data_IF_566831801871
#
_entry.id   IF_566831801871
#
_cell.length_a   1.000
_cell.length_b   1.000
_cell.length_c   1.000
_cell.angle_alpha   90.00
_cell.angle_beta   90.00
_cell.angle_gamma   90.00
#
_symmetry.space_group_name_H-M   'P 1'
#
loop_
_entity.id
_entity.type
_entity.pdbx_description
1 polymer ?
#
# COMPACT_ATOMS: atom_id res chain seq x y z
N UNK A 1 26.39 48.54 -10.68
CA UNK A 1 25.09 47.41 -11.58
C UNK A 1 24.40 47.66 -11.09
N UNK A 2 23.30 47.75 -12.01
CA UNK A 2 21.98 47.86 -10.90
C UNK A 2 20.66 46.77 -10.32
N UNK A 3 21.71 45.53 -10.54
CA UNK A 3 21.24 43.87 -10.00
C UNK A 3 21.44 43.71 -8.41
N UNK A 4 22.82 44.92 -7.76
CA UNK A 4 23.35 44.84 -6.68
C UNK A 4 22.42 45.92 -5.22
N UNK A 5 21.28 46.71 -6.22
CA UNK A 5 20.15 47.33 -4.85
C UNK A 5 18.87 46.86 -4.91
N UNK A 6 19.02 45.12 -5.40
CA UNK A 6 17.62 44.62 -5.50
C UNK A 6 17.94 43.65 -3.77
N UNK A 7 17.16 44.05 -2.88
CA UNK A 7 16.52 43.45 -1.54
C UNK A 7 16.88 41.58 -1.75
N UNK A 8 15.69 41.40 -2.98
CA UNK A 8 15.70 39.92 -3.00
C UNK A 8 17.18 39.03 -3.51
N UNK A 9 17.60 39.99 -3.91
CA UNK A 9 18.94 38.98 -4.23
C UNK A 9 19.53 38.84 -2.89
N UNK A 10 20.01 39.16 -2.13
CA UNK A 10 20.87 38.99 -0.71
C UNK A 10 20.01 38.17 0.11
N UNK A 11 18.99 38.09 -0.53
CA UNK A 11 18.09 36.66 0.42
C UNK A 11 18.15 35.91 -0.47
N UNK A 12 18.30 35.52 -1.67
CA UNK A 12 18.21 34.30 -2.58
C UNK A 12 19.09 33.11 -2.26
N UNK A 13 19.63 33.20 -1.81
CA UNK A 13 20.94 32.13 -1.31
C UNK A 13 20.12 31.53 -0.19
N UNK A 14 19.40 32.39 0.81
CA UNK A 14 18.41 31.71 2.18
C UNK A 14 17.36 31.43 1.20
N UNK A 15 16.66 31.46 0.32
CA UNK A 15 15.36 31.34 -0.04
C UNK A 15 15.69 29.82 -0.63
N UNK A 16 17.38 29.98 -1.31
CA UNK A 16 17.73 28.20 -2.12
C UNK A 16 17.71 27.35 -1.14
N UNK A 17 18.51 27.38 0.00
CA UNK A 17 19.13 26.91 0.91
C UNK A 17 17.37 26.12 1.38
N UNK A 18 16.76 27.02 1.99
CA UNK A 18 15.42 26.85 2.28
C UNK A 18 14.58 25.75 1.69
N UNK A 19 14.31 26.00 0.52
CA UNK A 19 13.56 25.46 -0.54
C UNK A 19 14.72 23.91 -0.46
N UNK A 20 15.87 24.07 -0.33
CA UNK A 20 16.23 22.27 -0.65
C UNK A 20 16.24 21.70 0.89
N UNK A 21 16.34 22.50 1.96
CA UNK A 21 15.60 21.94 3.12
C UNK A 21 14.68 21.54 3.47
N UNK A 22 13.70 21.77 2.61
CA UNK A 22 11.99 21.31 2.65
C UNK A 22 11.89 20.21 1.41
N UNK A 23 12.85 20.34 0.20
CA UNK A 23 13.09 19.37 -0.29
C UNK A 23 13.32 17.76 0.39
N UNK A 24 14.33 17.51 1.08
CA UNK A 24 15.14 16.55 1.68
C UNK A 24 13.88 16.64 2.79
N UNK A 25 13.87 16.93 3.56
CA UNK A 25 12.72 16.55 4.59
C UNK A 25 11.51 15.71 3.79
N UNK A 26 11.05 15.58 2.71
CA UNK A 26 10.05 14.21 2.03
C UNK A 26 10.49 12.91 1.79
N UNK A 27 12.10 13.17 1.82
CA UNK A 27 12.98 12.06 2.16
C UNK A 27 12.78 10.97 3.59
N UNK A 28 12.78 11.86 4.56
CA UNK A 28 12.68 11.39 6.45
C UNK A 28 12.13 10.16 6.00
N UNK A 29 11.11 9.89 5.57
CA UNK A 29 10.00 8.82 5.63
C UNK A 29 11.21 7.35 5.14
N UNK A 30 11.30 7.82 3.69
CA UNK A 30 12.27 6.53 3.70
C UNK A 30 13.95 6.53 4.39
N UNK A 31 14.26 7.73 4.39
CA UNK A 31 15.40 7.34 4.79
C UNK A 31 15.83 6.69 6.59
N UNK A 32 14.60 6.43 7.77
CA UNK A 32 14.33 6.27 8.72
C UNK A 32 13.70 5.10 8.47
N UNK A 33 13.39 4.41 7.48
CA UNK A 33 12.33 3.50 6.98
C UNK A 33 12.64 1.63 7.93
N UNK A 34 11.78 1.30 8.86
CA UNK A 34 12.35 0.20 9.88
C UNK A 34 10.99 -1.26 9.47
N UNK A 35 11.10 -1.93 9.88
CA UNK A 35 10.17 -2.65 9.60
C UNK A 35 9.38 -2.91 11.47
N UNK A 36 8.32 -2.68 11.54
CA UNK A 36 7.61 -2.38 12.91
C UNK A 36 6.13 -3.40 12.69
N UNK A 37 6.16 -4.26 13.46
CA UNK A 37 4.90 -5.11 13.43
C UNK A 37 3.97 -5.81 11.94
N UNK A 38 5.67 -6.21 11.25
CA UNK A 38 4.85 -6.75 9.85
C UNK A 38 4.60 -8.07 9.96
N UNK A 39 2.81 -8.05 9.58
CA UNK A 39 2.39 -9.25 10.06
C UNK A 39 2.66 -10.07 9.00
N UNK A 40 2.69 -11.21 9.49
CA UNK A 40 3.38 -12.80 8.44
C UNK A 40 2.61 -13.84 9.58
N UNK A 41 1.85 -14.35 8.53
CA UNK A 41 1.31 -15.51 9.14
C UNK A 41 1.63 -16.73 9.06
N UNK A 42 1.55 -17.43 10.34
CA UNK A 42 2.41 -19.05 10.60
C UNK A 42 0.86 -20.41 10.99
N UNK A 43 1.04 -21.23 10.05
CA UNK A 43 0.29 -21.94 9.93
C UNK A 43 0.84 -23.66 10.41
N UNK A 44 0.19 -24.24 11.44
CA UNK A 44 0.46 -25.86 11.53
C UNK A 44 -0.18 -26.92 11.43
N UNK A 45 -0.19 -27.30 9.95
CA UNK A 45 -1.29 -28.40 9.80
C UNK A 45 -0.54 -30.07 9.77
N UNK A 46 0.98 -29.52 10.30
CA UNK A 46 1.44 -31.57 10.91
C UNK A 46 0.49 -31.94 11.86
N UNK A 47 -0.11 -33.29 11.47
CA UNK A 47 -0.75 -34.29 11.98
C UNK A 47 0.19 -35.09 13.32
N UNK A 48 1.55 -34.37 13.07
CA UNK A 48 2.39 -35.38 14.59
C UNK A 48 2.83 -37.09 13.80
N UNK A 49 3.26 -37.35 14.88
CA UNK A 49 3.45 -39.31 14.73
C UNK A 49 3.29 -39.51 16.21
N UNK A 50 2.67 -40.76 16.53
CA UNK A 50 2.68 -41.11 17.54
C UNK A 50 4.49 -42.35 17.62
N UNK A 51 5.48 -42.28 18.61
CA UNK A 51 6.58 -42.53 18.55
C UNK A 51 6.29 -43.57 19.60
N UNK A 52 7.52 -44.75 20.05
CA UNK A 52 7.36 -45.48 21.07
C UNK A 52 7.67 -44.91 21.64
N UNK A 53 7.78 -45.14 23.10
CA UNK A 53 8.49 -44.81 24.50
C UNK A 53 8.38 -43.10 24.58
N UNK A 54 7.63 -42.59 23.85
CA UNK A 54 7.48 -40.90 23.49
C UNK A 54 6.40 -40.54 23.34
N UNK A 55 5.17 -40.88 22.93
CA UNK A 55 3.75 -40.85 22.88
C UNK A 55 3.75 -39.86 21.82
N UNK A 56 2.72 -39.12 21.89
CA UNK A 56 2.35 -38.43 20.56
C UNK A 56 3.31 -37.48 20.07
N UNK A 57 3.85 -36.94 19.50
CA UNK A 57 5.51 -35.95 18.63
C UNK A 57 4.48 -35.34 17.70
N UNK A 58 4.77 -33.82 17.85
CA UNK A 58 4.14 -32.94 16.44
C UNK A 58 5.18 -32.42 16.44
N UNK A 59 6.21 -31.97 15.90
CA UNK A 59 7.29 -30.89 15.64
C UNK A 59 6.63 -29.61 15.10
N UNK A 60 5.84 -29.74 14.16
CA UNK A 60 5.19 -28.36 13.86
C UNK A 60 4.87 -27.23 15.05
N UNK A 61 4.43 -28.19 16.47
CA UNK A 61 3.68 -27.85 17.57
C UNK A 61 4.92 -26.41 18.29
N UNK A 62 5.82 -27.37 18.28
CA UNK A 62 7.11 -26.80 19.20
C UNK A 62 7.50 -25.55 17.71
N UNK A 63 7.25 -25.77 16.80
CA UNK A 63 7.82 -24.67 15.82
C UNK A 63 6.85 -23.75 16.15
N UNK A 64 5.59 -23.45 16.62
CA UNK A 64 4.93 -22.78 16.57
C UNK A 64 4.90 -21.98 17.92
N UNK A 65 5.09 -23.20 19.10
CA UNK A 65 5.53 -22.51 20.52
C UNK A 65 6.99 -21.48 20.66
N UNK A 66 7.86 -21.99 19.76
CA UNK A 66 9.04 -21.30 20.02
C UNK A 66 9.35 -20.07 19.25
N UNK A 67 8.20 -20.10 18.05
CA UNK A 67 7.85 -18.84 17.46
C UNK A 67 7.13 -17.42 18.14
N UNK A 68 6.35 -17.97 19.08
CA UNK A 68 5.14 -17.55 19.94
C UNK A 68 6.12 -17.30 21.52
N UNK A 69 7.08 -17.78 21.55
CA UNK A 69 8.14 -17.15 22.63
C UNK A 69 8.98 -16.29 21.85
N UNK A 70 9.28 -16.42 20.79
CA UNK A 70 10.26 -15.20 20.26
C UNK A 70 9.25 -14.32 20.04
N UNK A 71 8.37 -13.87 19.37
CA UNK A 71 7.15 -12.77 19.44
C UNK A 71 7.34 -11.84 20.42
N UNK A 72 7.77 -10.57 20.55
CA UNK A 72 7.42 -9.72 21.16
C UNK A 72 7.22 -8.18 21.04
N UNK A 73 6.39 -7.32 21.84
CA UNK A 73 5.71 -6.11 21.58
C UNK A 73 6.60 -5.29 20.72
N UNK A 74 7.98 -5.58 20.19
CA UNK A 74 8.75 -4.69 20.33
C UNK A 74 9.89 -5.27 18.89
N UNK A 75 9.01 -6.03 18.72
CA UNK A 75 9.48 -7.17 17.40
C UNK A 75 9.13 -6.63 16.15
N UNK A 76 10.16 -6.52 15.16
CA UNK A 76 10.25 -6.11 13.72
C UNK A 76 8.58 -6.98 13.03
N UNK A 77 8.28 -8.32 13.68
CA UNK A 77 7.20 -9.13 12.77
C UNK A 77 6.60 -9.27 14.02
N UNK A 78 5.07 -9.20 13.16
CA UNK A 78 3.94 -9.58 14.22
C UNK A 78 3.45 -10.79 13.76
N UNK A 79 3.82 -11.96 14.67
CA UNK A 79 3.36 -13.07 14.02
C UNK A 79 1.45 -13.55 14.37
N UNK A 80 1.00 -14.14 13.28
CA UNK A 80 -0.19 -14.29 13.39
C UNK A 80 -0.42 -15.44 13.22
N UNK A 81 -0.85 -16.47 14.04
CA UNK A 81 -1.11 -17.85 14.22
C UNK A 81 -2.41 -18.05 14.02
N UNK A 82 -3.08 -18.56 12.27
CA UNK A 82 -4.28 -19.13 11.88
C UNK A 82 -3.75 -20.59 12.15
N UNK A 83 -5.44 -21.33 12.00
CA UNK A 83 -5.73 -23.04 12.02
C UNK A 83 -5.68 -23.42 10.68
N UNK A 84 -5.77 -23.13 9.61
CA UNK A 84 -5.53 -24.12 8.55
C UNK A 84 -5.34 -23.54 7.09
N UNK A 85 -4.69 -24.00 6.52
CA UNK A 85 -4.53 -23.02 5.04
C UNK A 85 -5.67 -22.18 4.29
N UNK A 86 -6.54 -22.99 4.38
CA UNK A 86 -7.46 -21.97 3.65
C UNK A 86 -7.58 -20.72 4.57
N UNK A 87 -7.68 -20.58 5.27
CA UNK A 87 -7.70 -19.40 6.59
C UNK A 87 -6.51 -18.33 6.18
N UNK A 88 -5.28 -19.09 5.64
CA UNK A 88 -4.46 -18.53 5.04
C UNK A 88 -4.23 -17.79 3.92
N UNK A 89 -5.11 -18.33 2.63
CA UNK A 89 -5.11 -18.39 1.43
C UNK A 89 -6.14 -16.53 1.88
N UNK A 90 -7.24 -17.14 2.45
CA UNK A 90 -8.26 -15.82 2.60
C UNK A 90 -7.70 -14.59 3.51
N UNK A 91 -6.98 -14.80 4.47
CA UNK A 91 -6.30 -13.32 4.79
C UNK A 91 -5.15 -12.90 4.15
N UNK A 92 -4.70 -13.43 3.42
CA UNK A 92 -3.39 -12.67 2.33
C UNK A 92 -4.23 -12.11 0.94
N UNK A 93 -5.33 -12.74 0.79
CA UNK A 93 -6.52 -12.19 -0.11
C UNK A 93 -7.32 -10.82 0.18
N UNK A 94 -7.16 -10.94 1.62
CA UNK A 94 -7.74 -9.57 2.61
C UNK A 94 -6.44 -8.90 3.02
N UNK A 95 -5.27 -8.79 2.28
CA UNK A 95 -4.24 -8.15 3.01
C UNK A 95 -3.97 -7.80 4.58
N UNK A 96 -4.08 -9.45 4.95
CA UNK A 96 -3.90 -9.30 6.37
C UNK A 96 -2.27 -9.62 6.62
N UNK A 97 -2.00 -9.78 6.02
CA UNK A 97 -0.44 -10.30 6.01
C UNK A 97 0.19 -10.40 4.70
N UNK A 98 1.69 -9.81 4.71
CA UNK A 98 2.56 -9.92 3.77
C UNK A 98 3.47 -11.44 3.28
N UNK A 99 3.09 -12.23 4.22
CA UNK A 99 3.25 -13.48 3.84
C UNK A 99 3.03 -14.61 4.91
N UNK A 100 3.32 -16.01 4.66
CA UNK A 100 2.62 -16.94 5.49
C UNK A 100 3.52 -18.08 5.63
N UNK A 101 4.34 -18.94 6.62
CA UNK A 101 4.88 -19.80 6.80
C UNK A 101 3.77 -21.06 7.06
N UNK A 102 3.67 -21.99 6.30
CA UNK A 102 2.89 -23.25 6.26
C UNK A 102 3.71 -24.40 6.80
N UNK A 103 3.21 -24.96 7.82
CA UNK A 103 4.02 -26.81 8.35
C UNK A 103 3.10 -27.52 7.71
N UNK A 104 3.50 -28.50 6.47
CA UNK A 104 2.83 -29.47 6.09
C UNK A 104 2.38 -30.43 6.78
N UNK A 105 1.49 -31.49 6.86
CA UNK A 105 0.84 -32.37 7.13
C UNK A 105 1.91 -33.73 7.86
N UNK A 106 2.73 -33.79 6.84
CA UNK A 106 3.82 -34.94 7.22
C UNK A 106 4.92 -34.42 7.32
N UNK A 107 4.92 -33.01 8.15
CA UNK A 107 6.54 -32.60 8.36
C UNK A 107 7.44 -33.24 9.64
N UNK A 108 6.00 -33.65 10.56
CA UNK A 108 6.72 -34.58 11.56
C UNK A 108 7.12 -35.96 10.89
N UNK A 109 6.48 -36.51 10.19
CA UNK A 109 6.65 -37.70 9.57
C UNK A 109 8.08 -38.25 8.80
N UNK A 110 8.20 -36.50 8.12
CA UNK A 110 9.50 -36.84 7.08
C UNK A 110 10.53 -36.79 7.90
N UNK A 111 10.74 -35.76 8.97
CA UNK A 111 11.65 -35.28 9.98
C UNK A 111 12.12 -36.22 10.26
N UNK A 112 11.36 -37.40 11.19
CA UNK A 112 11.63 -38.74 11.39
C UNK A 112 12.72 -39.32 10.89
N UNK A 113 12.17 -39.55 9.31
CA UNK A 113 13.10 -40.37 8.26
C UNK A 113 14.51 -39.58 8.57
N UNK A 114 14.36 -38.83 8.60
CA UNK A 114 16.17 -38.26 8.10
C UNK A 114 17.08 -38.83 8.99
N UNK A 115 16.74 -39.85 10.34
CA UNK A 115 17.70 -40.35 11.07
C UNK A 115 17.43 -41.95 10.25
N UNK A 116 16.57 -42.58 9.05
CA UNK A 116 16.79 -43.53 8.97
C UNK A 116 17.80 -43.72 7.32
N UNK A 117 18.15 -45.15 6.93
CA UNK A 117 19.48 -45.22 5.86
C UNK A 117 17.91 -44.62 4.86
N UNK A 118 17.13 -44.51 4.44
CA UNK A 118 16.42 -43.67 3.28
C UNK A 118 15.60 -42.07 3.58
N UNK A 119 16.16 -40.90 3.95
CA UNK A 119 16.39 -39.88 4.48
C UNK A 119 15.00 -39.38 3.23
N UNK A 120 14.04 -38.81 4.12
CA UNK A 120 12.60 -37.77 3.24
C UNK A 120 12.73 -36.53 3.91
N UNK A 121 13.78 -35.56 3.44
CA UNK A 121 13.65 -34.21 3.90
C UNK A 121 11.98 -33.36 4.07
N UNK A 122 11.50 -32.70 5.25
CA UNK A 122 10.35 -32.33 5.05
C UNK A 122 10.60 -30.68 4.19
N UNK A 123 9.48 -30.25 4.13
CA UNK A 123 9.24 -29.22 3.14
C UNK A 123 8.20 -28.24 3.92
N UNK A 124 8.74 -27.24 3.86
CA UNK A 124 7.86 -25.91 4.15
C UNK A 124 7.60 -25.02 3.40
N UNK A 125 5.99 -24.44 3.26
CA UNK A 125 5.89 -23.29 2.36
C UNK A 125 5.88 -22.17 3.10
N UNK A 126 6.80 -21.42 1.87
CA UNK A 126 6.67 -19.61 1.91
C UNK A 126 5.60 -19.40 1.32
N UNK A 127 4.47 -18.17 1.79
CA UNK A 127 3.91 -17.71 0.30
C UNK A 127 3.96 -16.50 0.90
N UNK A 128 4.39 -15.82 -0.38
CA UNK A 128 4.59 -14.35 -0.27
C UNK A 128 3.91 -13.44 -1.21
N UNK A 129 3.20 -12.20 -0.08
CA UNK A 129 2.14 -11.51 -1.03
C UNK A 129 1.95 -10.45 -1.93
N UNK A 130 2.71 -10.36 -2.88
CA UNK A 130 3.35 -9.57 -3.35
C UNK A 130 2.26 -8.30 -3.98
N UNK A 131 1.64 -8.56 -4.55
CA UNK A 131 0.11 -7.21 -4.96
C UNK A 131 0.03 -6.66 -3.53
N UNK A 132 0.36 -6.96 -2.46
CA UNK A 132 0.25 -6.16 -1.16
C UNK A 132 0.99 -5.42 -0.74
N UNK A 133 2.35 -5.25 -1.08
CA UNK A 133 3.10 -4.23 -1.10
C UNK A 133 4.85 -4.78 -1.48
N UNK A 134 5.06 -4.94 -2.86
CA UNK A 134 6.39 -5.71 -2.83
C UNK A 134 7.70 -5.51 -2.38
N UNK A 135 7.97 -4.45 -1.93
CA UNK A 135 8.84 -3.80 -0.66
C UNK A 135 8.60 -4.98 0.50
N UNK A 136 7.60 -4.89 1.46
CA UNK A 136 7.11 -5.04 2.38
C UNK A 136 7.27 -6.72 2.56
N UNK A 137 6.31 -7.14 1.65
CA UNK A 137 6.52 -8.94 1.23
C UNK A 137 7.67 -9.45 0.65
N UNK A 138 8.77 -8.45 0.14
CA UNK A 138 10.31 -9.11 0.57
C UNK A 138 10.48 -9.08 1.45
N UNK A 139 10.74 -8.25 2.58
CA UNK A 139 10.85 -8.30 3.46
C UNK A 139 10.61 -9.27 4.15
N UNK A 140 9.34 -9.34 4.36
CA UNK A 140 8.57 -10.45 4.50
C UNK A 140 8.98 -12.16 4.43
N UNK A 141 9.45 -12.10 3.26
CA UNK A 141 10.00 -13.26 2.33
C UNK A 141 11.58 -13.47 3.21
N UNK A 142 12.29 -12.46 2.89
CA UNK A 142 13.24 -12.63 3.94
C UNK A 142 13.28 -13.02 5.27
N UNK A 143 12.58 -12.39 6.15
CA UNK A 143 11.96 -12.79 7.78
C UNK A 143 11.81 -14.82 7.81
N UNK A 144 11.15 -14.49 6.51
CA UNK A 144 10.58 -16.04 6.20
C UNK A 144 12.04 -17.01 6.00
N UNK A 145 12.54 -16.96 4.85
CA UNK A 145 13.94 -17.56 4.56
C UNK A 145 14.65 -17.76 6.17
N UNK A 146 14.69 -16.63 6.76
CA UNK A 146 15.84 -16.80 7.92
C UNK A 146 15.41 -16.72 8.94
N UNK A 147 14.20 -17.27 9.34
CA UNK A 147 13.29 -18.27 10.46
C UNK A 147 13.20 -19.66 10.14
N UNK A 148 13.27 -19.89 8.77
CA UNK A 148 13.28 -21.25 8.44
C UNK A 148 15.53 -21.66 8.49
N UNK A 149 15.83 -20.90 8.12
CA UNK A 149 17.51 -21.26 8.15
C UNK A 149 17.93 -21.59 9.57
N UNK A 150 17.36 -20.47 10.71
CA UNK A 150 17.23 -20.74 12.04
C UNK A 150 17.06 -21.96 12.32
N UNK A 151 16.11 -22.59 12.16
CA UNK A 151 15.36 -23.80 12.47
C UNK A 151 16.46 -24.77 11.52
N UNK A 152 16.49 -24.64 10.53
CA UNK A 152 17.63 -25.86 9.78
C UNK A 152 18.89 -25.54 10.45
N UNK A 153 19.51 -24.45 10.97
CA UNK A 153 20.76 -25.08 11.59
C UNK A 153 20.38 -25.51 12.77
N UNK A 154 19.66 -25.44 13.78
CA UNK A 154 19.38 -25.91 15.43
C UNK A 154 18.36 -27.41 14.99
N UNK A 155 17.93 -27.59 13.97
CA UNK A 155 17.53 -29.20 13.45
C UNK A 155 18.79 -29.99 12.87
N UNK A 156 19.96 -29.33 12.29
CA UNK A 156 21.24 -29.69 12.00
C UNK A 156 22.24 -30.62 13.02
N UNK A 157 22.13 -29.38 13.78
CA UNK A 157 22.75 -29.84 15.23
C UNK A 157 22.40 -30.58 16.41
N UNK A 158 21.46 -30.64 16.37
CA UNK A 158 20.38 -31.87 16.96
C UNK A 158 20.67 -33.57 16.60
N UNK A 159 20.25 -33.26 15.19
CA UNK A 159 20.59 -34.33 14.42
C UNK A 159 21.88 -35.17 14.25
N UNK A 160 23.13 -34.12 14.25
CA UNK A 160 24.36 -34.61 14.49
C UNK A 160 24.49 -34.84 15.66
N UNK A 161 23.99 -34.24 16.60
CA UNK A 161 24.33 -34.57 17.99
C UNK A 161 23.98 -36.28 18.36
N UNK A 162 22.40 -36.48 17.40
CA UNK A 162 21.87 -37.69 17.73
C UNK A 162 22.82 -39.31 17.23
N UNK A 163 23.33 -38.74 15.99
CA UNK A 163 24.16 -39.63 15.15
C UNK A 163 25.11 -40.03 16.02
N UNK A 164 26.18 -38.92 16.80
CA UNK A 164 27.22 -39.35 17.14
C UNK A 164 26.94 -39.82 18.77
N UNK A 165 25.91 -39.84 19.61
CA UNK A 165 24.99 -40.53 20.68
C UNK A 165 24.70 -41.95 20.13
N UNK A 166 24.69 -42.29 18.79
CA UNK A 166 23.65 -43.25 18.35
C UNK A 166 25.44 -44.55 18.16
N UNK A 167 26.40 -44.15 17.82
CA UNK A 167 27.68 -44.52 17.45
C UNK A 167 27.60 -45.15 15.80
N UNK A 168 26.13 -44.20 14.76
CA UNK A 168 26.17 -44.90 13.27
C UNK A 168 26.79 -43.59 12.50
N UNK A 169 28.09 -44.63 11.96
CA UNK A 169 28.15 -43.89 10.27
C UNK A 169 27.09 -43.47 9.60
N UNK A 170 27.62 -42.07 9.04
CA UNK A 170 26.78 -41.72 8.56
C UNK A 170 26.45 -41.53 6.65
N UNK A 171 25.35 -42.34 6.44
CA UNK A 171 25.70 -42.43 4.67
C UNK A 171 25.18 -41.46 4.28
N UNK A 172 26.03 -41.34 2.72
CA UNK A 172 25.96 -40.26 1.67
C UNK A 172 24.66 -39.62 1.88
N UNK A 173 23.77 -40.33 1.89
CA UNK A 173 21.89 -39.86 1.55
C UNK A 173 21.66 -38.88 2.65
N UNK A 174 22.31 -39.35 4.29
CA UNK A 174 21.49 -38.83 5.10
C UNK A 174 22.75 -37.83 5.78
N UNK A 175 23.76 -37.41 5.03
CA UNK A 175 25.05 -36.54 4.92
C UNK A 175 24.02 -35.42 4.10
N UNK A 176 23.76 -35.99 2.89
CA UNK A 176 23.12 -34.68 2.04
C UNK A 176 21.83 -34.16 2.55
N UNK A 177 21.30 -35.04 3.27
CA UNK A 177 19.81 -34.66 4.02
C UNK A 177 20.31 -33.83 5.12
N UNK A 178 21.52 -33.61 5.94
CA UNK A 178 21.64 -33.05 7.15
C UNK A 178 22.10 -31.75 6.19
N UNK A 179 22.69 -31.20 4.97
CA UNK A 179 23.10 -30.42 4.59
C UNK A 179 22.03 -28.68 4.46
N UNK A 180 20.57 -29.19 4.33
CA UNK A 180 19.29 -28.80 4.21
C UNK A 180 18.07 -29.98 4.46
N UNK A 181 18.24 -30.00 6.37
CA UNK A 181 17.46 -30.70 6.83
C UNK A 181 15.77 -30.59 6.70
N UNK A 182 15.41 -29.11 5.85
CA UNK A 182 14.17 -28.79 5.84
C UNK A 182 14.23 -27.80 4.65
N UNK A 183 13.68 -28.82 3.38
CA UNK A 183 13.39 -27.70 2.10
C UNK A 183 12.45 -26.95 2.31
N UNK A 184 12.72 -25.84 1.90
CA UNK A 184 11.47 -24.49 1.34
C UNK A 184 11.04 -24.51 0.11
N UNK A 185 10.05 -24.17 -0.28
CA UNK A 185 9.19 -24.19 -1.10
C UNK A 185 8.46 -22.43 -1.24
N UNK A 186 9.31 -21.73 -2.10
CA UNK A 186 8.41 -20.07 -1.90
C UNK A 186 7.30 -20.07 -3.04
N UNK A 187 6.63 -19.59 -2.89
CA UNK A 187 5.44 -19.31 -3.54
C UNK A 187 4.50 -17.99 -3.61
N UNK A 188 4.63 -17.09 -4.96
CA UNK A 188 4.22 -15.78 -4.79
C UNK A 188 2.72 -16.48 -4.99
N UNK A 189 2.18 -15.24 -4.48
CA UNK A 189 0.41 -15.19 -4.97
C UNK A 189 0.22 -13.92 -4.77
N UNK A 190 -0.87 -13.79 -5.13
CA UNK A 190 -1.61 -12.01 -5.28
C UNK A 190 -0.49 -11.54 -6.56
N UNK A 191 0.45 -11.98 -7.55
CA UNK A 191 1.79 -11.63 -8.20
C UNK A 191 1.24 -10.41 -8.48
N UNK A 192 2.40 -9.78 -8.98
CA UNK A 192 2.03 -8.18 -9.23
C UNK A 192 2.14 -8.47 -10.95
N UNK A 193 2.63 -9.51 -11.48
CA UNK A 193 3.18 -9.82 -12.90
C UNK A 193 4.36 -8.83 -13.13
N UNK A 194 4.74 -8.90 -14.80
CA UNK A 194 6.10 -8.27 -15.23
C UNK A 194 6.02 -6.90 -15.67
N UNK A 195 4.18 -6.35 -15.78
CA UNK A 195 4.21 -5.28 -16.55
C UNK A 195 3.14 -4.26 -15.26
N UNK A 196 3.70 -4.35 -14.55
CA UNK A 196 3.14 -3.49 -13.27
C UNK A 196 4.19 -2.53 -12.85
N UNK A 197 5.21 -2.13 -13.09
CA UNK A 197 6.23 -1.27 -12.42
C UNK A 197 6.62 -1.99 -11.05
N UNK A 198 6.90 -3.13 -11.36
CA UNK A 198 7.14 -3.98 -10.15
C UNK A 198 6.52 -3.95 -8.92
N UNK A 199 5.37 -3.62 -9.21
CA UNK A 199 4.35 -3.66 -7.95
C UNK A 199 3.82 -2.07 -7.80
N UNK A 200 4.24 -1.40 -8.45
CA UNK A 200 3.91 0.27 -8.35
C UNK A 200 3.29 0.88 -9.39
N UNK A 201 2.30 0.33 -10.19
CA UNK A 201 1.72 0.78 -11.12
C UNK A 201 0.12 1.75 -10.13
N UNK A 202 -0.28 0.76 -9.76
CA UNK A 202 -1.02 1.76 -8.70
C UNK A 202 -1.06 3.23 -8.28
N UNK A 203 0.34 3.19 -8.08
CA UNK A 203 1.28 4.23 -7.48
C UNK A 203 1.47 5.22 -8.54
N UNK A 204 2.00 4.92 -9.55
CA UNK A 204 2.50 5.59 -10.75
C UNK A 204 1.46 6.46 -11.40
N UNK A 205 0.22 5.40 -11.23
CA UNK A 205 -1.16 6.51 -11.96
C UNK A 205 -2.16 7.72 -11.74
N UNK A 206 -1.51 7.45 -9.79
CA UNK A 206 -2.10 8.52 -8.79
C UNK A 206 -1.28 10.04 -9.69
N UNK A 207 -0.21 10.19 -9.83
CA UNK A 207 0.88 11.09 -9.78
C UNK A 207 0.07 12.45 -10.79
N UNK A 208 -0.75 11.57 -12.36
CA UNK A 208 -1.15 12.08 -13.45
C UNK A 208 -2.43 12.04 -13.21
N UNK A 209 -3.55 11.83 -12.83
CA UNK A 209 -4.37 11.86 -12.42
C UNK A 209 -4.59 12.89 -11.38
N UNK A 210 -4.09 13.25 -10.19
CA UNK A 210 -4.00 14.48 -9.22
C UNK A 210 -3.79 15.84 -9.99
N UNK A 211 -2.68 15.36 -10.79
CA UNK A 211 -2.45 16.49 -11.53
C UNK A 211 -3.54 17.21 -12.74
N UNK A 212 -4.00 16.04 -13.57
CA UNK A 212 -5.39 16.82 -14.22
C UNK A 212 -6.53 17.05 -13.46
N UNK A 213 -6.20 16.83 -11.45
CA UNK A 213 -7.61 17.11 -10.92
C UNK A 213 -7.20 18.85 -10.53
N UNK A 214 -6.22 18.60 -10.28
CA UNK A 214 -5.47 20.39 -10.15
C UNK A 214 -5.89 21.34 -11.13
N UNK A 215 -5.44 20.90 -12.29
CA UNK A 215 -5.54 21.12 -13.92
C UNK A 215 -7.09 21.66 -14.34
N UNK A 216 -8.27 20.49 -13.93
CA UNK A 216 -9.40 20.75 -14.11
C UNK A 216 -9.96 21.85 -13.36
N UNK A 217 -9.98 21.21 -11.75
CA UNK A 217 -10.62 22.68 -10.79
C UNK A 217 -9.75 24.14 -11.04
N UNK A 218 -8.52 24.23 -11.56
CA UNK A 218 -8.11 25.70 -11.75
C UNK A 218 -8.48 26.26 -12.85
N UNK A 219 -9.09 25.38 -14.24
CA UNK A 219 -9.31 26.08 -15.37
C UNK A 219 -10.90 26.42 -15.14
N UNK A 220 -11.22 25.47 -14.52
CA UNK A 220 -12.87 25.81 -14.26
C UNK A 220 -13.15 27.05 -12.98
N UNK A 221 -12.14 27.20 -12.00
CA UNK A 221 -12.35 27.87 -10.95
C UNK A 221 -11.84 29.71 -11.92
N UNK A 222 -11.00 29.70 -12.71
CA UNK A 222 -10.18 31.13 -13.38
C UNK A 222 -11.47 31.18 -14.33
N UNK A 223 -12.53 30.07 -15.03
CA UNK A 223 -14.20 30.49 -15.92
C UNK A 223 -14.78 31.13 -15.17
N UNK A 224 -15.01 30.45 -14.19
CA UNK A 224 -16.06 31.03 -13.43
C UNK A 224 -15.60 32.59 -13.19
N UNK A 225 -14.31 32.94 -12.43
CA UNK A 225 -14.28 34.10 -12.05
C UNK A 225 -14.32 35.38 -12.93
N UNK A 226 -14.90 34.80 -14.36
CA UNK A 226 -15.22 35.67 -15.17
C UNK A 226 -16.96 36.18 -15.05
N UNK A 227 -17.32 35.19 -14.77
CA UNK A 227 -19.03 35.42 -14.70
C UNK A 227 -19.53 36.09 -13.32
N UNK A 228 -20.16 37.09 -13.85
CA UNK A 228 -21.05 37.82 -13.05
C UNK A 228 -22.32 37.54 -12.58
N UNK A 229 -22.40 37.09 -11.55
CA UNK A 229 -23.98 36.38 -11.12
C UNK A 229 -24.91 37.38 -10.11
N UNK A 230 -26.37 37.87 -10.77
CA UNK A 230 -27.31 38.77 -10.66
C UNK A 230 -27.95 37.88 -9.33
N UNK A 231 -27.68 36.73 -8.76
CA UNK A 231 -28.88 36.11 -8.05
C UNK A 231 -28.04 34.87 -7.27
N UNK A 232 -28.38 34.67 -5.96
CA UNK A 232 -27.72 33.33 -5.13
C UNK A 232 -28.38 32.15 -5.96
N UNK A 233 -29.70 32.44 -6.94
CA UNK A 233 -30.05 31.07 -7.23
C UNK A 233 -28.87 30.86 -8.83
N UNK A 234 -28.81 31.81 -9.68
CA UNK A 234 -27.67 31.61 -10.65
C UNK A 234 -26.80 30.76 -9.85
N UNK A 235 -25.86 31.41 -8.36
CA UNK A 235 -24.95 30.46 -8.34
C UNK A 235 -25.23 29.25 -8.01
N UNK A 236 -26.08 28.78 -7.62
CA UNK A 236 -26.52 27.55 -7.49
C UNK A 236 -26.47 26.11 -8.35
N UNK A 237 -27.31 27.06 -9.49
CA UNK A 237 -27.33 27.08 -10.51
C UNK A 237 -25.96 26.17 -11.26
N UNK A 238 -25.51 27.12 -11.29
CA UNK A 238 -24.01 27.25 -12.15
C UNK A 238 -23.05 26.28 -10.91
N UNK A 239 -23.05 25.79 -10.08
CA UNK A 239 -22.68 24.88 -9.36
C UNK A 239 -23.15 23.13 -9.43
N UNK A 240 -24.27 22.98 -9.87
CA UNK A 240 -25.03 22.26 -10.86
C UNK A 240 -24.32 21.79 -11.76
N UNK A 241 -23.94 22.85 -12.56
CA UNK A 241 -23.37 22.55 -13.85
C UNK A 241 -21.82 22.49 -13.84
N UNK A 242 -21.44 23.13 -12.63
CA UNK A 242 -20.28 22.54 -12.27
C UNK A 242 -20.18 20.92 -11.69
N UNK A 243 -21.03 20.56 -11.50
CA UNK A 243 -20.41 18.98 -10.96
C UNK A 243 -21.05 18.48 -12.28
N UNK A 244 -21.89 18.56 -13.30
CA UNK A 244 -22.40 18.24 -14.47
C UNK A 244 -20.35 17.96 -15.15
N UNK A 245 -19.58 19.26 -14.90
CA UNK A 245 -18.70 19.10 -15.83
C UNK A 245 -17.66 18.36 -15.16
N UNK A 246 -17.53 18.35 -13.97
CA UNK A 246 -16.66 17.91 -13.08
C UNK A 246 -16.96 15.99 -13.70
N UNK A 247 -17.89 15.50 -13.82
CA UNK A 247 -18.54 13.93 -14.06
C UNK A 247 -17.89 13.80 -15.31
N UNK A 248 -17.95 14.48 -16.64
CA UNK A 248 -17.40 14.89 -17.61
C UNK A 248 -16.15 14.48 -17.52
N UNK A 249 -15.45 15.56 -16.78
CA UNK A 249 -13.76 15.49 -16.83
C UNK A 249 -13.46 13.65 -16.33
N UNK A 250 -14.53 13.56 -15.39
CA UNK A 250 -14.02 12.61 -14.02
C UNK A 250 -14.08 11.23 -15.12
N UNK A 251 -15.17 11.26 -16.15
CA UNK A 251 -14.96 9.99 -17.12
C UNK A 251 -13.63 10.15 -18.15
N UNK A 252 -13.80 11.64 -18.68
CA UNK A 252 -12.50 11.37 -19.55
C UNK A 252 -10.71 11.41 -19.18
N UNK A 253 -10.82 11.81 -17.83
CA UNK A 253 -9.71 11.35 -17.38
C UNK A 253 -9.05 9.54 -16.70
N UNK A 254 -10.55 9.45 -16.13
CA UNK A 254 -10.46 7.85 -15.99
C UNK A 254 -10.26 7.08 -17.04
N UNK A 255 -11.17 7.04 -17.77
CA UNK A 255 -10.79 6.38 -19.47
C UNK A 255 -9.58 6.41 -19.71
N UNK A 256 -9.06 7.94 -20.36
CA UNK A 256 -8.21 8.74 -20.62
C UNK A 256 -6.64 7.96 -20.00
N UNK A 257 -6.89 7.94 -18.34
CA UNK A 257 -5.88 7.40 -17.95
C UNK A 257 -4.97 5.77 -17.66
N UNK A 258 -6.93 5.07 -17.56
CA UNK A 258 -6.45 4.07 -17.97
C UNK A 258 -6.10 2.89 -19.75
N UNK A 259 -6.44 4.23 -20.40
CA UNK A 259 -6.12 3.92 -21.81
C UNK A 259 -4.54 4.12 -21.84
N UNK A 260 -4.04 5.69 -21.12
CA UNK A 260 -2.37 5.82 -21.65
C UNK A 260 -1.57 4.53 -20.83
N UNK A 261 -2.35 4.22 -19.64
CA UNK A 261 -1.39 2.94 -18.78
C UNK A 261 -1.44 1.98 -19.59
N UNK A 262 -2.06 1.18 -20.43
CA UNK A 262 -1.88 0.09 -21.50
C UNK A 262 -1.21 0.67 -22.85
N UNK A 263 -1.02 1.82 -23.14
CA UNK A 263 -0.36 2.44 -24.27
C UNK A 263 1.35 2.16 -23.79
N UNK A 264 1.24 3.01 -22.63
CA UNK A 264 2.79 2.51 -21.98
C UNK A 264 3.15 1.37 -21.59
N UNK A 265 2.51 0.41 -21.47
CA UNK A 265 2.67 -1.17 -21.29
C UNK A 265 2.99 -1.98 -19.93
N UNK A 266 2.26 -0.81 -19.14
CA UNK A 266 1.06 -1.12 -17.74
C UNK A 266 0.15 -2.28 -17.80
N UNK A 267 0.21 -3.51 -17.32
CA UNK A 267 -1.23 -3.94 -17.11
C UNK A 267 -2.23 -3.36 -16.68
N UNK A 268 -3.34 -3.69 -17.06
CA UNK A 268 -4.63 -3.36 -16.65
C UNK A 268 -5.81 -4.05 -16.30
N UNK A 269 -5.91 -5.49 -15.19
CA UNK A 269 -6.32 -6.58 -15.47
C UNK A 269 -8.08 -6.54 -16.06
N UNK A 270 -8.22 -4.94 -15.34
CA UNK A 270 -9.96 -4.95 -15.93
C UNK A 270 -9.98 -3.40 -16.13
N UNK A 271 -9.99 -3.18 -17.65
CA UNK A 271 -9.92 -1.97 -18.22
C UNK A 271 -11.35 -1.53 -17.71
N UNK A 272 -12.08 -1.75 -17.45
CA UNK A 272 -13.66 -1.05 -17.29
C UNK A 272 -13.61 -0.37 -15.90
N UNK A 273 -13.44 -1.22 -15.16
CA UNK A 273 -13.71 -1.26 -13.26
C UNK A 273 -12.58 -0.58 -13.11
N UNK A 274 -11.41 -0.18 -13.91
CA UNK A 274 -10.17 0.53 -13.97
C UNK A 274 -10.68 2.25 -13.69
N UNK A 275 -10.95 2.16 -15.12
CA UNK A 275 -11.46 3.65 -15.59
C UNK A 275 -12.71 4.00 -14.86
N UNK A 276 -13.53 3.21 -14.33
CA UNK A 276 -14.62 4.09 -13.29
C UNK A 276 -13.92 4.08 -12.44
N UNK A 277 -13.29 3.19 -11.61
CA UNK A 277 -12.55 3.47 -10.28
C UNK A 277 -11.58 5.01 -10.34
N UNK A 278 -10.95 4.78 -11.33
CA UNK A 278 -9.88 6.51 -11.69
C UNK A 278 -10.80 7.29 -11.92
N UNK A 279 -11.74 7.18 -12.34
CA UNK A 279 -12.89 8.27 -12.80
C UNK A 279 -13.52 9.05 -11.15
N UNK A 280 -14.13 8.09 -10.51
CA UNK A 280 -14.66 8.37 -8.79
C UNK A 280 -13.44 9.01 -8.22
N UNK A 281 -12.13 8.46 -7.85
CA UNK A 281 -11.02 8.79 -7.77
C UNK A 281 -10.68 10.59 -8.17
N UNK A 282 -10.29 10.84 -9.56
CA UNK A 282 -10.77 11.98 -9.96
C UNK A 282 -11.34 12.92 -9.54
N UNK A 283 -12.62 12.85 -9.18
CA UNK A 283 -14.01 13.57 -8.94
C UNK A 283 -14.28 14.18 -7.97
N UNK A 284 -13.67 13.15 -6.97
CA UNK A 284 -13.12 13.19 -5.50
C UNK A 284 -12.07 14.30 -5.11
N UNK A 285 -11.25 14.03 -5.86
CA UNK A 285 -9.94 14.92 -6.16
C UNK A 285 -10.04 16.42 -6.87
N UNK A 286 -10.87 16.47 -8.08
CA UNK A 286 -11.59 17.60 -8.35
C UNK A 286 -12.46 18.35 -7.85
N UNK A 287 -13.20 18.07 -6.47
CA UNK A 287 -14.36 18.50 -5.64
C UNK A 287 -13.68 19.07 -4.38
N UNK A 288 -12.54 17.94 -4.44
CA UNK A 288 -11.95 18.73 -3.29
C UNK A 288 -11.15 19.78 -3.08
N UNK A 289 -10.57 19.99 -4.19
CA UNK A 289 -9.64 20.98 -4.91
C UNK A 289 -10.70 22.26 -5.06
N UNK A 290 -11.68 21.80 -5.86
CA UNK A 290 -12.80 23.06 -6.54
C UNK A 290 -13.51 23.96 -5.44
N UNK A 291 -13.78 22.91 -4.19
CA UNK A 291 -13.59 23.38 -2.67
C UNK A 291 -12.86 24.16 -2.05
N UNK A 292 -11.69 23.58 -2.37
CA UNK A 292 -11.00 24.50 -1.51
C UNK A 292 -10.76 26.19 -2.19
N UNK A 293 -10.44 26.21 -3.61
CA UNK A 293 -10.40 27.21 -4.37
C UNK A 293 -11.67 28.56 -4.27
N UNK A 294 -12.96 27.43 -4.27
CA UNK A 294 -14.22 28.41 -3.73
C UNK A 294 -14.11 29.42 -2.59
N UNK A 295 -13.51 28.90 -1.80
CA UNK A 295 -12.95 29.80 -1.10
C UNK A 295 -12.12 30.43 -0.43
N UNK A 296 -10.65 29.81 -0.99
CA UNK A 296 -9.15 30.63 -0.72
C UNK A 296 -8.86 31.06 -2.10
N UNK A 297 -9.46 31.01 -3.48
CA UNK A 297 -9.19 31.39 -4.48
C UNK A 297 -7.73 30.56 -4.83
N UNK A 298 -6.98 31.46 -6.08
CA UNK A 298 -6.03 30.50 -6.54
C UNK A 298 -4.95 30.30 -5.46
N UNK A 299 -4.71 31.00 -4.14
CA UNK A 299 -4.08 31.32 -3.02
C UNK A 299 -4.02 29.57 -2.20
N UNK A 300 -5.21 29.00 -2.72
CA UNK A 300 -5.42 27.55 -2.10
C UNK A 300 -4.42 26.53 -2.70
N UNK A 301 -4.13 26.95 -4.26
CA UNK A 301 -3.43 25.28 -4.99
C UNK A 301 -1.98 25.38 -4.47
N UNK A 302 -1.55 25.99 -3.78
CA UNK A 302 -0.18 24.69 -3.38
C UNK A 302 -0.57 24.61 -2.32
N UNK A 303 -1.33 24.43 -1.46
CA UNK A 303 -1.91 23.41 -0.46
C UNK A 303 -1.80 22.01 -1.19
N UNK A 304 -2.66 21.59 -2.39
CA UNK A 304 -2.72 20.11 -2.99
C UNK A 304 -1.29 19.81 -3.62
N UNK A 305 -0.69 20.96 -3.97
CA UNK A 305 0.97 20.96 -4.54
C UNK A 305 2.19 20.28 -2.71
N UNK A 306 2.05 20.99 -1.98
CA UNK A 306 2.70 20.58 -1.15
C UNK A 306 2.15 18.89 -0.47
N UNK A 307 0.54 18.78 -0.58
CA UNK A 307 -0.05 17.48 -0.09
C UNK A 307 0.84 16.63 -1.21
N UNK A 308 0.90 17.00 -2.31
CA UNK A 308 1.69 15.96 -3.16
C UNK A 308 3.42 15.51 -3.76
N UNK A 309 3.75 16.35 -2.74
CA UNK A 309 5.36 16.47 -2.48
C UNK A 309 5.59 15.77 -1.34
N UNK A 310 4.92 15.72 0.26
CA UNK A 310 4.82 14.84 1.21
C UNK A 310 4.48 13.57 1.20
N UNK A 311 2.98 13.75 0.52
CA UNK A 311 2.29 12.44 0.70
C UNK A 311 2.82 11.37 -0.36
N UNK A 312 3.02 11.81 -1.61
CA UNK A 312 3.69 10.98 -2.96
C UNK A 312 4.47 10.06 -2.26
N UNK A 313 6.05 10.02 -1.54
CA UNK A 313 6.58 9.34 -0.99
C UNK A 313 5.90 7.92 -0.28
N UNK A 314 5.03 8.32 0.49
CA UNK A 314 4.88 7.81 1.43
C UNK A 314 3.53 6.79 0.88
N UNK A 315 3.11 7.04 -0.71
CA UNK A 315 2.19 6.26 -1.24
C UNK A 315 2.83 4.64 -1.88
N UNK A 316 3.99 4.49 -1.94
CA UNK A 316 5.01 3.28 -1.96
C UNK A 316 5.25 2.83 -0.87
N UNK A 317 4.92 3.41 0.17
CA UNK A 317 5.18 2.57 1.38
C UNK A 317 4.29 1.64 2.07
N UNK A 318 4.96 0.46 2.51
CA UNK A 318 3.54 -0.24 3.66
C UNK A 318 3.50 0.67 4.94
N UNK A 319 2.52 0.63 5.22
CA UNK A 319 2.18 1.25 6.73
C UNK A 319 3.25 0.56 7.86
N UNK A 320 3.51 -0.88 8.09
CA UNK A 320 5.01 -1.46 8.87
C UNK A 320 6.31 -0.64 8.44
N UNK A 321 6.25 -0.44 7.41
CA UNK A 321 7.76 0.37 7.21
C UNK A 321 8.02 1.69 7.62
N UNK A 322 6.78 2.43 7.90
CA UNK A 322 6.97 3.66 7.97
C UNK A 322 7.16 4.17 8.90
N UNK A 323 7.37 5.50 9.20
CA UNK A 323 7.92 6.21 11.04
C UNK A 323 6.47 6.33 11.18
N UNK A 324 6.51 6.36 12.65
CA UNK A 324 5.26 6.50 13.48
C UNK A 324 4.63 7.88 13.59
N UNK A 325 5.32 8.50 13.20
CA UNK A 325 4.91 9.73 13.31
C UNK A 325 3.99 10.13 11.53
N UNK A 326 4.81 9.59 10.54
CA UNK A 326 3.97 9.58 9.28
C UNK A 326 2.66 8.62 9.26
N UNK A 327 3.12 7.73 9.86
CA UNK A 327 1.75 6.18 9.81
C UNK A 327 0.86 6.44 10.66
N UNK A 328 0.88 7.50 11.70
CA UNK A 328 -0.61 7.68 12.18
C UNK A 328 -0.89 8.90 12.06
N UNK A 329 -0.35 10.12 12.21
CA UNK A 329 -0.24 11.46 11.61
C UNK A 329 -0.87 11.91 10.29
N UNK A 330 -0.26 11.27 9.30
CA UNK A 330 -0.04 11.85 7.83
C UNK A 330 -0.77 10.69 7.10
N UNK A 331 -0.22 9.05 6.79
CA UNK A 331 -0.80 8.67 6.09
C UNK A 331 -2.41 8.49 6.28
N UNK A 332 -2.60 8.21 7.62
CA UNK A 332 -4.55 7.90 7.18
C UNK A 332 -5.68 9.27 6.65
N UNK A 333 -4.64 10.23 6.91
CA UNK A 333 -5.24 11.27 6.01
C UNK A 333 -5.36 12.23 4.32
N UNK A 334 -4.07 11.55 3.79
CA UNK A 334 -4.16 11.50 2.33
C UNK A 334 -4.67 11.38 1.95
N UNK A 335 -5.93 11.49 0.64
CA UNK A 335 -6.91 11.71 0.11
C UNK A 335 -6.17 10.20 -0.99
N UNK A 336 -5.07 10.62 -1.33
CA UNK A 336 -4.45 10.26 -2.40
C UNK A 336 -4.41 8.52 -2.21
N UNK A 337 -3.91 8.25 -0.89
CA UNK A 337 -3.99 6.97 -0.45
C UNK A 337 -4.92 5.99 -0.68
N UNK A 338 -6.10 6.76 -1.03
CA UNK A 338 -7.90 5.44 -1.13
C UNK A 338 -7.89 5.25 -2.74
N UNK A 339 -7.03 5.95 -3.66
CA UNK A 339 -6.77 5.49 -5.02
C UNK A 339 -5.93 4.88 -5.21
N UNK A 340 -5.43 4.88 -4.96
CA UNK A 340 -3.63 3.38 -4.51
C UNK A 340 -4.08 2.48 -4.24
N UNK A 341 -4.52 2.17 -2.92
CA UNK A 341 -5.28 1.21 -2.69
C UNK A 341 -6.40 0.68 -3.05
N UNK A 342 -7.15 1.52 -3.52
CA UNK A 342 -8.19 0.61 -4.38
C UNK A 342 -7.73 0.21 -5.85
N UNK A 343 -7.19 0.93 -6.74
CA UNK A 343 -6.78 0.61 -7.85
C UNK A 343 -5.43 -1.10 -7.59
N UNK A 344 -4.64 -0.73 -6.58
CA UNK A 344 -3.84 -1.67 -5.56
C UNK A 344 -4.87 -3.07 -5.78
N UNK A 345 -6.18 -3.02 -5.07
CA UNK A 345 -7.10 -4.33 -5.04
C UNK A 345 -7.57 -4.64 -6.81
N UNK A 346 -7.97 -3.51 -7.38
CA UNK A 346 -8.49 -4.39 -8.83
C UNK A 346 -7.09 -4.89 -9.43
N UNK A 347 -5.88 -4.28 -9.27
CA UNK A 347 -4.46 -4.98 -9.68
C UNK A 347 -4.41 -6.32 -9.67
N UNK A 348 -4.20 -6.67 -8.71
CA UNK A 348 -3.10 -8.20 -7.74
C UNK A 348 -4.42 -8.32 -7.08
N UNK A 349 -5.45 -8.87 -6.52
CA UNK A 349 -6.73 -9.21 -5.67
C UNK A 349 -7.63 -9.61 -6.39
N UNK A 350 -7.55 -9.23 -7.88
CA UNK A 350 -9.07 -9.76 -8.59
C UNK A 350 -10.55 -9.31 -8.34
N UNK A 351 -10.27 -8.31 -7.53
CA UNK A 351 -11.72 -7.98 -7.11
C UNK A 351 -12.22 -7.17 -8.21
N UNK A 352 -13.70 -7.54 -8.40
CA UNK A 352 -14.32 -6.22 -9.55
C UNK A 352 -14.36 -4.95 -8.75
N UNK A 353 -15.03 -3.88 -9.95
CA UNK A 353 -15.66 -2.59 -8.53
C UNK A 353 -16.63 -2.82 -7.90
N UNK A 354 -16.05 -2.61 -6.77
CA UNK A 354 -17.19 -3.14 -5.78
C UNK A 354 -17.65 -1.66 -4.81
N UNK A 355 -18.45 -1.46 -3.65
CA UNK A 355 -18.37 -0.55 -2.50
C UNK A 355 -17.22 -0.86 -1.53
N UNK A 356 -16.47 -0.20 -1.94
CA UNK A 356 -15.28 -1.23 -0.57
C UNK A 356 -14.82 0.13 -0.27
N UNK A 357 -14.19 -0.12 0.90
CA UNK A 357 -13.47 1.15 2.21
C UNK A 357 -12.98 1.99 1.10
N UNK A 358 -12.05 2.09 -0.05
CA UNK A 358 -11.47 2.79 -0.71
C UNK A 358 -12.33 3.93 -1.55
N UNK A 359 -13.49 3.12 -2.02
CA UNK A 359 -14.56 3.97 -2.61
C UNK A 359 -15.59 4.46 -1.70
N UNK A 360 -15.79 3.92 -0.54
CA UNK A 360 -16.89 4.66 0.73
C UNK A 360 -15.69 6.23 0.96
N UNK A 361 -14.57 6.03 0.96
CA UNK A 361 -13.57 7.31 1.28
C UNK A 361 -13.56 8.27 0.60
N UNK A 362 -13.75 8.18 -0.95
CA UNK A 362 -13.55 9.02 -1.85
C UNK A 362 -15.00 9.42 -2.01
N UNK A 363 -15.89 8.67 -2.01
CA UNK A 363 -17.26 8.81 -2.32
C UNK A 363 -17.78 9.85 -0.76
N UNK A 364 -17.23 9.79 0.34
CA UNK A 364 -17.46 10.79 1.58
C UNK A 364 -16.59 12.19 1.98
N UNK A 365 -14.82 12.01 0.92
CA UNK A 365 -14.57 13.20 0.36
C UNK A 365 -15.03 14.19 -0.31
N UNK A 366 -15.84 13.43 -1.78
CA UNK A 366 -16.37 14.22 -2.80
C UNK A 366 -17.85 14.67 -2.33
N UNK A 367 -18.54 14.04 -1.10
CA UNK A 367 -19.72 14.65 -0.20
C UNK A 367 -19.73 15.62 0.15
N UNK A 368 -18.47 16.15 1.72
CA UNK A 368 -17.91 16.89 2.04
C UNK A 368 -17.76 18.00 1.38
N UNK A 369 -17.00 17.48 0.18
CA UNK A 369 -16.20 18.54 -0.66
C UNK A 369 -17.33 19.41 -1.37
N UNK A 370 -18.84 19.19 -1.73
CA UNK A 370 -19.63 19.11 -2.31
C UNK A 370 -20.34 20.02 -1.83
N UNK A 371 -20.71 19.66 -0.45
CA UNK A 371 -21.14 20.61 0.82
C UNK A 371 -20.79 21.58 0.76
N UNK A 372 -19.03 21.82 1.01
CA UNK A 372 -18.76 22.93 0.81
C UNK A 372 -18.40 23.79 0.04
N UNK A 373 -18.63 23.25 -1.28
CA UNK A 373 -18.45 24.04 -2.57
C UNK A 373 -19.69 24.88 -3.02
N UNK A 374 -21.19 23.91 -1.99
CA UNK A 374 -22.28 24.96 -2.31
C UNK A 374 -22.44 25.74 -1.31
N UNK A 375 -21.95 25.46 0.18
CA UNK A 375 -22.08 26.39 1.03
C UNK A 375 -21.08 27.82 0.70
N UNK A 376 -20.15 28.04 -0.22
CA UNK A 376 -19.53 28.83 -1.14
C UNK A 376 -20.32 30.25 -1.52
N UNK A 377 -21.98 29.24 -2.13
CA UNK A 377 -22.82 30.13 -3.06
C UNK A 377 -23.60 31.36 -2.14
N UNK A 378 -23.52 30.83 -0.94
CA UNK A 378 -24.32 31.90 0.04
C UNK A 378 -24.67 32.50 0.61
N UNK A 379 -22.92 33.49 0.87
CA UNK A 379 -22.74 34.73 1.51
C UNK A 379 -23.45 35.83 0.53
N UNK A 380 -23.95 36.94 0.79
CA UNK A 380 -24.76 37.70 0.53
C UNK A 380 -23.91 38.55 -0.35
N UNK A 381 -22.95 39.11 0.38
CA UNK A 381 -21.63 40.32 0.02
C UNK A 381 -21.11 39.85 -1.46
N UNK A 382 -21.47 38.58 -2.23
CA UNK A 382 -21.17 38.24 -3.19
C UNK A 382 -22.15 38.18 -4.61
N UNK A 383 -23.20 39.29 -4.21
CA UNK A 383 -24.35 40.33 -5.53
C UNK A 383 -23.38 41.12 -6.06
N UNK A 384 -23.18 41.43 -6.67
CA UNK A 384 -22.82 43.23 -7.31
C UNK A 384 -24.16 43.38 -7.58
N UNK A 385 -24.84 44.06 -6.56
CA UNK A 385 -25.63 45.44 -6.96
C UNK A 385 -24.91 46.44 -8.22
N UNK A 386 -25.73 46.14 -9.50
CA UNK A 386 -25.45 47.26 -10.41
C UNK A 386 -25.90 48.46 -9.83
N UNK A 387 -24.46 49.27 -9.76
CA UNK A 387 -25.03 50.36 -9.49
C UNK A 387 -25.85 51.33 -10.75
N UNK A 388 -27.03 51.58 -10.56
CA UNK A 388 -27.87 52.65 -11.58
C UNK A 388 -26.80 53.73 -11.94
N UNK A 389 -26.90 54.01 -12.72
CA UNK A 389 -26.27 55.10 -13.59
C UNK A 389 -27.19 56.13 -13.17
N UNK A 390 -28.16 56.72 -12.26
CA UNK A 390 -28.58 57.34 -12.70
C UNK A 390 -28.54 58.91 -13.32
N UNK A 391 -28.54 59.04 -15.15
CA UNK A 391 -28.24 60.03 -15.54
C UNK A 391 -27.65 61.10 -15.24
#
# INVERSE_FOLDING_TARGET
>A
MKLGNQKLIYFSPIIVVAVIFIFILTLIPSASSAPKNLPIAFVNVDEGMTVPAKGNVNIGNQMKQNMKQASTEQSSVKWIFVSNTKEVEKGLNNQQYYGALIIPKDFTKKQATLQTAKPDAPAVKLLVNQGMNTAASTLASQVLNGAVDKINENMRLQLVKRFKQNGTQLSANQALALAAPIQKTVINVNETGTHSVNGNAPVSLFQPLWMASIAGAAMIFLSIQKITFSSRKEKIVNQVGFVIIGVILALAAGFGLAWLAEVVGISVPSFLDTALFLAIAYFSFFTLISAVLSWLGLKGLPIFVIVLFFGAPLLSMAPEVMPDFYRELIYPWLPMRFMVDGVRELFFFGEHLTWNPSVSALALISLISLCTLFASALPASSVKKEKSRSI
#
